data_IF_360517679541
#
_entry.id   IF_360517679541
#
_cell.length_a   1.000
_cell.length_b   1.000
_cell.length_c   1.000
_cell.angle_alpha   90.00
_cell.angle_beta   90.00
_cell.angle_gamma   90.00
#
_symmetry.space_group_name_H-M   'P 1'
#
loop_
_entity.id
_entity.type
_entity.pdbx_description
1 polymer ?
#
# COMPACT_ATOMS: atom_id res chain seq x y z
N UNK A 1 -4.26 34.56 -17.00
CA UNK A 1 -3.25 33.64 -15.79
C UNK A 1 -4.51 32.18 -16.39
N UNK A 2 -4.00 31.37 -16.78
CA UNK A 2 -4.59 30.08 -17.34
C UNK A 2 -4.23 29.16 -15.94
N UNK A 3 -5.39 28.70 -15.28
CA UNK A 3 -5.31 27.58 -14.14
C UNK A 3 -5.19 25.88 -15.06
N UNK A 4 -4.18 25.52 -15.27
CA UNK A 4 -4.03 23.97 -15.53
C UNK A 4 -4.29 23.16 -14.88
N UNK A 5 -5.30 22.73 -14.21
CA UNK A 5 -5.54 21.73 -13.43
C UNK A 5 -5.57 20.56 -14.07
N UNK A 6 -4.89 19.83 -14.82
CA UNK A 6 -4.58 18.71 -15.02
C UNK A 6 -3.96 17.24 -14.00
N UNK A 7 -5.21 17.11 -13.63
CA UNK A 7 -5.42 16.05 -12.71
C UNK A 7 -6.63 15.11 -13.91
N UNK A 8 -6.06 14.54 -14.68
CA UNK A 8 -7.37 14.14 -15.26
C UNK A 8 -8.18 13.19 -15.02
N UNK A 9 -9.29 13.69 -14.84
CA UNK A 9 -10.58 12.69 -13.71
C UNK A 9 -10.28 11.58 -14.94
N UNK A 10 -10.52 11.30 -16.30
CA UNK A 10 -10.01 10.60 -17.20
C UNK A 10 -8.64 9.27 -16.96
N UNK A 11 -7.98 9.88 -16.45
CA UNK A 11 -6.95 9.05 -15.55
C UNK A 11 -7.56 8.12 -14.74
N UNK A 12 -7.77 8.60 -13.62
CA UNK A 12 -8.67 7.93 -12.72
C UNK A 12 -9.58 6.74 -12.61
N UNK A 13 -10.47 7.71 -13.85
CA UNK A 13 -11.42 6.70 -14.22
C UNK A 13 -11.07 5.64 -14.79
N UNK A 14 -10.19 5.76 -15.96
CA UNK A 14 -9.42 4.93 -16.85
C UNK A 14 -8.83 3.37 -16.10
N UNK A 15 -7.82 4.07 -14.59
CA UNK A 15 -7.43 3.00 -13.42
C UNK A 15 -8.58 2.21 -13.20
N UNK A 16 -9.76 2.93 -12.50
CA UNK A 16 -10.61 2.60 -12.11
C UNK A 16 -11.49 1.44 -12.65
N UNK A 17 -11.19 1.88 -14.16
CA UNK A 17 -11.89 0.99 -15.17
C UNK A 17 -11.18 -0.38 -15.26
N UNK A 18 -10.14 -0.41 -16.04
CA UNK A 18 -9.29 -1.26 -15.83
C UNK A 18 -9.34 -2.25 -14.83
N UNK A 19 -8.67 -1.61 -13.44
CA UNK A 19 -9.31 -2.29 -12.21
C UNK A 19 -10.61 -3.36 -12.61
N UNK A 20 -12.24 -2.74 -12.57
CA UNK A 20 -12.80 -3.14 -12.62
C UNK A 20 -13.44 -4.21 -13.15
N UNK A 21 -12.89 -3.89 -14.66
CA UNK A 21 -13.49 -4.55 -15.72
C UNK A 21 -12.53 -5.88 -16.34
N UNK A 22 -10.92 -5.65 -16.10
CA UNK A 22 -9.67 -6.41 -16.71
C UNK A 22 -9.42 -7.30 -14.91
N UNK A 23 -8.99 -6.42 -14.36
CA UNK A 23 -8.38 -6.94 -13.20
C UNK A 23 -8.71 -7.87 -12.47
N UNK A 24 -10.00 -7.48 -11.97
CA UNK A 24 -10.73 -7.99 -11.06
C UNK A 24 -11.56 -9.39 -11.55
N UNK A 25 -11.58 -9.32 -12.74
CA UNK A 25 -12.56 -10.80 -13.23
C UNK A 25 -11.21 -11.71 -13.33
N UNK A 26 -10.31 -10.87 -14.17
CA UNK A 26 -9.10 -12.22 -14.15
C UNK A 26 -8.81 -12.60 -12.88
N UNK A 27 -8.42 -11.88 -12.13
CA UNK A 27 -7.81 -12.45 -10.82
C UNK A 27 -8.70 -13.35 -10.25
N UNK A 28 -10.15 -12.82 -10.39
CA UNK A 28 -11.21 -13.39 -10.07
C UNK A 28 -11.07 -14.97 -10.39
N UNK A 29 -11.38 -14.71 -11.60
CA UNK A 29 -11.26 -15.92 -12.42
C UNK A 29 -10.27 -17.36 -11.89
N UNK A 30 -9.03 -16.79 -11.92
CA UNK A 30 -7.63 -17.30 -11.56
C UNK A 30 -7.53 -18.00 -10.18
N UNK A 31 -9.01 -17.45 -9.51
CA UNK A 31 -9.22 -17.82 -8.03
C UNK A 31 -10.20 -18.92 -7.76
N UNK A 32 -11.12 -18.71 -8.76
CA UNK A 32 -11.94 -19.73 -9.09
C UNK A 32 -12.14 -21.02 -10.01
N UNK A 33 -10.65 -20.95 -10.61
CA UNK A 33 -10.48 -21.80 -12.29
C UNK A 33 -10.94 -23.36 -11.26
N UNK A 34 -10.75 -23.99 -9.96
CA UNK A 34 -10.77 -25.29 -9.70
C UNK A 34 -12.39 -25.83 -9.60
N UNK A 35 -13.01 -24.79 -9.53
CA UNK A 35 -14.73 -24.57 -9.60
C UNK A 35 -15.14 -24.54 -10.75
N UNK A 36 -14.92 -23.47 -11.54
CA UNK A 36 -15.88 -23.12 -12.83
C UNK A 36 -15.33 -23.71 -14.33
N UNK A 37 -14.02 -24.37 -13.92
CA UNK A 37 -13.37 -25.28 -15.36
C UNK A 37 -13.80 -26.50 -14.88
N UNK A 38 -14.57 -27.45 -14.05
CA UNK A 38 -14.99 -28.61 -14.19
C UNK A 38 -16.18 -28.61 -14.67
N UNK A 39 -16.87 -27.31 -14.72
CA UNK A 39 -18.45 -27.25 -14.99
C UNK A 39 -18.41 -26.94 -16.52
N UNK A 40 -17.10 -26.22 -17.06
CA UNK A 40 -16.98 -26.14 -18.31
C UNK A 40 -16.89 -26.89 -18.92
N UNK A 41 -16.13 -28.44 -18.58
CA UNK A 41 -15.81 -29.31 -19.27
C UNK A 41 -16.82 -30.43 -19.17
N UNK A 42 -17.53 -30.51 -18.01
CA UNK A 42 -18.96 -31.16 -18.17
C UNK A 42 -19.96 -30.56 -18.85
N UNK A 43 -19.79 -29.42 -19.14
CA UNK A 43 -21.10 -29.05 -20.49
C UNK A 43 -20.64 -29.34 -21.80
N UNK A 44 -19.49 -29.90 -22.15
CA UNK A 44 -18.76 -30.04 -23.39
C UNK A 44 -19.65 -31.53 -23.69
N UNK A 45 -19.62 -31.69 -25.26
CA UNK A 45 -20.08 -32.77 -25.81
C UNK A 45 -19.25 -33.58 -26.68
N UNK A 46 -18.48 -34.54 -26.65
CA UNK A 46 -18.45 -35.32 -25.10
C UNK A 46 -18.45 -34.66 -23.52
N UNK A 47 -18.59 -34.87 -22.83
CA UNK A 47 -18.43 -34.71 -21.44
C UNK A 47 -16.80 -34.52 -20.91
N UNK A 48 -15.89 -34.08 -20.80
CA UNK A 48 -14.52 -33.93 -20.37
C UNK A 48 -14.38 -34.27 -19.14
N UNK A 49 -13.85 -34.55 -18.51
CA UNK A 49 -13.01 -34.60 -17.13
C UNK A 49 -11.64 -34.34 -17.11
N UNK A 50 -11.06 -33.72 -15.66
CA UNK A 50 -9.86 -33.57 -15.84
C UNK A 50 -9.38 -35.54 -15.01
N UNK A 51 -8.18 -35.77 -16.21
CA UNK A 51 -8.11 -36.68 -15.79
C UNK A 51 -5.89 -36.85 -15.64
N UNK A 52 -6.03 -37.36 -14.58
CA UNK A 52 -4.39 -37.28 -14.10
C UNK A 52 -3.88 -36.58 -13.10
N UNK A 53 -3.01 -37.10 -12.29
CA UNK A 53 -2.33 -36.33 -11.17
C UNK A 53 -1.72 -34.37 -11.54
N UNK A 54 -1.40 -34.34 -13.22
CA UNK A 54 -1.14 -33.08 -13.70
C UNK A 54 -2.19 -32.13 -14.11
N UNK A 55 -3.27 -32.75 -14.05
CA UNK A 55 -4.44 -31.72 -14.84
C UNK A 55 -4.62 -31.03 -12.85
N UNK A 56 -5.27 -32.16 -12.30
CA UNK A 56 -4.84 -31.50 -11.07
C UNK A 56 -4.20 -30.43 -9.87
N UNK A 57 -3.33 -31.67 -10.49
CA UNK A 57 -2.08 -29.88 -9.99
C UNK A 57 -2.17 -28.95 -10.57
N UNK A 58 -2.32 -28.86 -12.28
CA UNK A 58 -1.87 -27.59 -12.37
C UNK A 58 -3.23 -26.69 -12.08
N UNK A 59 -4.56 -27.46 -11.92
CA UNK A 59 -5.79 -26.58 -11.70
C UNK A 59 -5.55 -25.77 -10.42
N UNK A 60 -5.37 -26.83 -9.14
CA UNK A 60 -4.76 -26.07 -7.80
C UNK A 60 -4.01 -25.35 -7.82
N UNK A 61 -2.72 -25.03 -8.65
CA UNK A 61 -1.61 -24.27 -8.46
C UNK A 61 -2.05 -23.04 -8.92
N UNK A 62 -2.90 -22.63 -9.60
CA UNK A 62 -3.34 -21.27 -10.12
C UNK A 62 -3.98 -20.64 -9.12
N UNK A 63 -4.66 -21.08 -8.14
CA UNK A 63 -5.40 -20.39 -7.26
C UNK A 63 -4.16 -19.54 -6.14
N UNK A 64 -3.25 -20.85 -5.66
CA UNK A 64 -2.63 -20.90 -4.83
C UNK A 64 -1.77 -19.76 -5.52
N UNK A 65 -1.06 -20.01 -6.58
CA UNK A 65 0.06 -19.03 -6.55
C UNK A 65 -0.47 -17.70 -6.94
N UNK A 66 -2.10 -17.36 -7.50
CA UNK A 66 -2.26 -16.05 -7.40
C UNK A 66 -2.77 -15.43 -6.04
N UNK A 67 -2.89 -16.38 -4.87
CA UNK A 67 -3.35 -15.85 -3.66
C UNK A 67 -1.60 -15.61 -3.27
N UNK A 68 -0.68 -16.35 -3.43
CA UNK A 68 0.93 -16.09 -2.87
C UNK A 68 1.19 -14.49 -3.48
N UNK A 69 1.19 -14.51 -4.35
CA UNK A 69 1.06 -12.75 -5.60
C UNK A 69 0.48 -11.80 -4.72
N UNK A 70 -0.80 -11.73 -4.79
CA UNK A 70 -1.82 -10.96 -4.28
C UNK A 70 -0.89 -10.51 -2.72
N UNK A 71 -0.64 -11.92 -1.89
CA UNK A 71 -0.53 -11.44 -0.64
C UNK A 71 1.11 -11.00 -0.45
N UNK A 72 1.96 -11.05 -0.90
CA UNK A 72 3.33 -11.04 -1.83
C UNK A 72 2.92 -8.83 -1.66
N UNK A 73 2.09 -8.75 -3.16
CA UNK A 73 2.07 -7.52 -3.50
C UNK A 73 1.31 -6.91 -2.22
N UNK A 74 0.77 -7.06 -1.83
CA UNK A 74 -0.54 -6.54 0.15
C UNK A 74 0.86 -5.87 0.62
N UNK A 75 1.82 -6.95 0.95
CA UNK A 75 2.67 -6.85 2.36
C UNK A 75 4.02 -6.02 1.55
N UNK A 76 3.63 -4.82 1.71
CA UNK A 76 5.12 -3.94 1.71
C UNK A 76 5.52 -4.16 3.28
N UNK A 77 6.58 -4.38 3.51
CA UNK A 77 7.89 -4.21 3.85
C UNK A 77 8.20 -5.10 5.03
N UNK A 78 7.93 -6.53 5.19
CA UNK A 78 8.99 -7.32 6.30
C UNK A 78 9.68 -8.78 5.64
N UNK A 79 10.71 -8.52 5.05
CA UNK A 79 11.10 -9.86 4.54
C UNK A 79 11.55 -10.84 5.49
N UNK A 80 11.15 -11.32 6.29
CA UNK A 80 11.33 -12.15 7.44
C UNK A 80 10.12 -12.86 7.98
N UNK A 81 9.45 -12.81 7.47
CA UNK A 81 7.56 -13.88 8.28
C UNK A 81 7.00 -14.49 6.59
N UNK A 82 7.86 -15.08 6.07
CA UNK A 82 7.51 -16.22 4.79
C UNK A 82 6.21 -17.02 5.81
N UNK A 83 6.07 -16.87 6.65
CA UNK A 83 5.19 -17.58 7.78
C UNK A 83 3.56 -16.87 7.56
N UNK A 84 3.80 -15.71 7.59
CA UNK A 84 2.79 -15.21 7.78
C UNK A 84 2.10 -15.02 6.12
N UNK A 85 3.16 -15.05 5.19
CA UNK A 85 2.69 -14.90 3.71
C UNK A 85 1.58 -16.00 3.38
N UNK A 86 2.27 -17.27 3.99
CA UNK A 86 1.59 -18.48 3.86
C UNK A 86 0.01 -18.43 4.21
N UNK A 87 0.17 -17.88 6.09
CA UNK A 87 -1.19 -17.92 6.65
C UNK A 87 -2.08 -17.00 5.77
N UNK A 88 -1.28 -15.64 5.15
CA UNK A 88 -2.60 -14.81 4.70
C UNK A 88 -2.34 -15.47 3.25
N UNK A 89 -1.91 -16.66 2.49
CA UNK A 89 -2.69 -16.86 1.34
C UNK A 89 -3.40 -17.68 1.42
N UNK A 90 -3.42 -19.05 2.81
CA UNK A 90 -4.15 -20.03 3.14
C UNK A 90 -5.43 -19.33 3.61
N UNK A 91 -5.40 -17.92 4.91
CA UNK A 91 -6.88 -17.22 4.98
C UNK A 91 -7.51 -16.54 3.68
N UNK A 92 -7.17 -16.39 2.34
CA UNK A 92 -7.14 -15.60 1.42
C UNK A 92 -8.28 -16.95 0.75
N UNK A 93 -7.51 -18.05 0.23
CA UNK A 93 -7.96 -19.37 -0.03
C UNK A 93 -9.44 -19.98 0.78
N UNK A 94 -9.03 -19.91 2.11
CA UNK A 94 -10.12 -20.49 2.52
C UNK A 94 -11.82 -19.26 2.90
N UNK A 95 -11.81 -17.59 2.32
CA UNK A 95 -12.59 -16.60 2.15
C UNK A 95 -12.60 -17.47 0.61
N UNK A 96 -11.82 -17.22 -0.33
CA UNK A 96 -12.33 -17.31 -1.74
C UNK A 96 -13.45 -18.69 -1.78
N UNK A 97 -12.96 -19.93 -1.20
CA UNK A 97 -13.80 -21.52 -0.84
C UNK A 97 -14.93 -20.92 -0.80
N UNK A 98 -15.17 -20.58 0.76
CA UNK A 98 -16.66 -19.97 1.36
C UNK A 98 -17.32 -19.18 0.60
N UNK A 99 -16.58 -18.30 -0.02
CA UNK A 99 -17.55 -17.06 -1.31
C UNK A 99 -17.89 -18.25 -2.44
N UNK A 100 -17.27 -18.92 -2.62
CA UNK A 100 -17.67 -19.82 -4.14
C UNK A 100 -18.98 -20.60 -3.46
N UNK A 101 -18.35 -21.51 -2.87
CA UNK A 101 -19.57 -21.85 -2.03
C UNK A 101 -21.08 -21.48 -2.02
N UNK A 102 -21.21 -20.15 -1.07
CA UNK A 102 -21.92 -19.74 -0.48
C UNK A 102 -22.76 -18.80 -2.67
N UNK A 103 -21.74 -18.55 -3.15
CA UNK A 103 -22.36 -17.99 -4.47
C UNK A 103 -23.16 -19.26 -5.49
N UNK A 104 -22.73 -20.79 -5.36
CA UNK A 104 -22.87 -21.73 -6.08
C UNK A 104 -24.16 -22.44 -4.94
N UNK A 105 -24.78 -21.93 -4.35
CA UNK A 105 -26.14 -22.05 -3.24
C UNK A 105 -26.76 -21.25 -3.77
N UNK A 106 -26.66 -20.26 -4.58
CA UNK A 106 -27.60 -19.15 -5.09
C UNK A 106 -27.56 -19.33 -6.60
N UNK A 107 -26.75 -19.82 -7.45
CA UNK A 107 -26.52 -19.31 -8.72
C UNK A 107 -26.33 -20.85 -9.14
N UNK A 108 -26.63 -21.68 -8.78
CA UNK A 108 -26.33 -23.45 -9.08
C UNK A 108 -26.62 -23.46 -10.14
N UNK A 109 -28.05 -23.42 -10.08
CA UNK A 109 -29.64 -24.00 -10.54
C UNK A 109 -29.90 -23.19 -11.70
N UNK A 110 -28.77 -22.63 -12.25
CA UNK A 110 -29.13 -21.45 -13.12
C UNK A 110 -28.44 -21.99 -14.67
N UNK A 111 -29.28 -22.21 -15.83
CA UNK A 111 -28.98 -23.15 -16.76
C UNK A 111 -27.64 -22.79 -18.27
N UNK A 112 -27.57 -21.38 -17.45
CA UNK A 112 -26.66 -20.45 -18.61
C UNK A 112 -25.03 -20.47 -17.42
N UNK A 113 -24.01 -21.40 -17.72
CA UNK A 113 -22.71 -21.37 -17.54
C UNK A 113 -22.32 -20.40 -16.96
N UNK A 114 -22.25 -19.21 -18.27
CA UNK A 114 -21.66 -18.14 -18.27
C UNK A 114 -21.99 -17.28 -17.26
N UNK A 115 -23.38 -17.35 -16.50
CA UNK A 115 -24.14 -16.42 -15.36
C UNK A 115 -23.44 -17.35 -14.14
N UNK A 116 -23.05 -18.50 -14.37
CA UNK A 116 -22.17 -19.22 -13.28
C UNK A 116 -21.12 -18.58 -12.65
N UNK A 117 -20.51 -18.82 -14.09
CA UNK A 117 -18.77 -18.43 -13.95
C UNK A 117 -18.85 -16.72 -13.44
N UNK A 118 -19.27 -16.01 -14.47
CA UNK A 118 -19.42 -14.85 -13.95
C UNK A 118 -19.58 -14.26 -12.68
N UNK A 119 -20.79 -14.70 -12.39
CA UNK A 119 -20.96 -14.43 -10.57
C UNK A 119 -19.53 -15.23 -9.90
N UNK A 120 -19.28 -16.23 -9.97
CA UNK A 120 -18.07 -16.78 -9.14
C UNK A 120 -17.04 -15.98 -9.50
N UNK A 121 -16.54 -15.63 -10.61
CA UNK A 121 -15.50 -15.05 -10.83
C UNK A 121 -15.28 -13.32 -9.62
N UNK A 122 -16.89 -12.87 -10.18
CA UNK A 122 -16.86 -11.87 -9.49
C UNK A 122 -16.56 -11.96 -7.97
N UNK A 123 -17.90 -12.94 -7.70
CA UNK A 123 -17.37 -12.74 -6.02
C UNK A 123 -15.88 -13.19 -5.46
N UNK A 124 -15.21 -13.89 -6.15
CA UNK A 124 -13.71 -14.18 -5.55
C UNK A 124 -12.94 -12.99 -5.87
N UNK A 125 -13.10 -12.06 -7.42
CA UNK A 125 -12.34 -10.87 -7.28
C UNK A 125 -12.72 -10.22 -6.39
N UNK A 126 -14.17 -9.84 -5.69
CA UNK A 126 -14.23 -8.78 -4.70
C UNK A 126 -13.84 -9.20 -3.12
N UNK A 127 -13.53 -10.04 -2.91
CA UNK A 127 -12.89 -10.97 -1.81
C UNK A 127 -11.58 -11.26 -2.00
N UNK A 128 -10.94 -10.83 -3.00
CA UNK A 128 -9.16 -10.98 -3.20
C UNK A 128 -9.04 -9.28 -2.97
N UNK A 129 -9.94 -8.48 -3.34
CA UNK A 129 -9.70 -7.10 -3.24
C UNK A 129 -9.82 -6.40 -2.45
N UNK A 130 -11.10 -6.56 -1.17
CA UNK A 130 -11.49 -6.77 -0.18
C UNK A 130 -10.06 -6.90 0.94
N UNK A 131 -9.97 -8.27 0.77
CA UNK A 131 -8.63 -8.85 1.52
C UNK A 131 -7.23 -8.04 0.87
N UNK A 132 -7.03 -7.70 -0.03
CA UNK A 132 -5.97 -6.58 -0.43
C UNK A 132 -5.84 -5.46 0.43
N UNK A 133 -7.38 -4.69 0.27
CA UNK A 133 -6.94 -3.39 0.83
C UNK A 133 -7.05 -3.68 2.36
N UNK A 134 -7.50 -4.68 3.40
CA UNK A 134 -7.66 -5.10 4.27
C UNK A 134 -6.46 -5.27 5.14
N UNK A 135 -5.40 -5.99 4.52
CA UNK A 135 -4.19 -6.34 4.52
C UNK A 135 -3.27 -5.00 4.18
N UNK A 136 -3.27 -4.32 3.28
CA UNK A 136 -2.89 -2.52 3.21
C UNK A 136 -3.07 -1.85 4.38
N UNK A 137 -4.46 -2.01 5.11
CA UNK A 137 -5.58 -1.41 6.33
C UNK A 137 -4.52 -1.72 7.16
N UNK A 138 -4.55 -2.99 7.60
CA UNK A 138 -3.94 -3.37 8.99
C UNK A 138 -2.77 -3.01 8.75
N UNK A 139 -1.89 -3.40 8.04
CA UNK A 139 -0.31 -3.21 7.74
C UNK A 139 0.17 -1.68 8.11
N UNK A 140 -0.71 -0.91 7.40
CA UNK A 140 -1.06 1.12 8.04
C UNK A 140 -1.06 1.47 9.21
N UNK A 141 -2.01 0.58 9.75
CA UNK A 141 -1.91 0.59 11.40
C UNK A 141 -1.26 -0.19 12.11
N UNK A 142 -0.73 -1.35 11.92
CA UNK A 142 -0.01 -2.12 12.87
C UNK A 142 1.22 -1.08 12.90
N UNK A 143 1.81 -0.61 11.40
CA UNK A 143 2.66 0.54 11.38
C UNK A 143 2.48 1.90 12.43
N UNK A 144 1.30 1.94 12.92
CA UNK A 144 0.57 2.89 13.21
C UNK A 144 0.74 2.55 15.20
N UNK A 145 0.80 1.78 15.55
CA UNK A 145 0.59 1.83 17.06
C UNK A 145 1.61 2.64 17.74
N UNK A 146 1.15 2.61 18.97
CA UNK A 146 1.82 4.00 19.77
C UNK A 146 3.26 3.16 20.28
N UNK A 147 4.46 3.86 20.13
CA UNK A 147 5.21 3.13 20.52
C UNK A 147 5.06 3.19 22.35
N UNK A 148 4.62 2.31 22.80
CA UNK A 148 4.51 1.73 23.87
C UNK A 148 6.09 1.85 24.34
N UNK A 149 6.88 2.56 25.74
CA UNK A 149 8.11 2.22 26.12
C UNK A 149 8.39 1.00 25.92
N UNK A 150 9.84 0.62 25.06
CA UNK A 150 10.53 -0.28 26.09
C UNK A 150 11.15 -1.02 24.33
N UNK A 151 10.21 -1.37 23.42
CA UNK A 151 10.54 -2.19 22.31
C UNK A 151 11.80 -2.17 21.34
N UNK A 152 12.96 -2.49 21.93
CA UNK A 152 14.08 -2.19 20.95
C UNK A 152 13.86 -2.69 19.87
N UNK A 153 14.29 -1.91 18.36
CA UNK A 153 14.65 -2.42 17.40
C UNK A 153 15.31 -3.91 17.19
N UNK A 154 15.24 -4.83 16.79
CA UNK A 154 16.19 -6.01 16.67
C UNK A 154 16.69 -5.48 15.20
N UNK A 155 18.65 -5.17 15.19
CA UNK A 155 19.38 -5.50 14.16
C UNK A 155 19.30 -4.34 13.15
N UNK A 156 19.46 -3.25 13.76
CA UNK A 156 19.39 -2.23 12.94
C UNK A 156 20.98 -2.60 11.64
N UNK A 157 20.78 -3.13 10.59
CA UNK A 157 21.61 -2.96 9.02
C UNK A 157 21.77 -0.94 9.68
N UNK A 158 22.71 -0.81 9.99
CA UNK A 158 23.18 0.99 10.65
C UNK A 158 23.02 1.75 9.21
N UNK A 159 21.21 2.20 9.66
CA UNK A 159 20.61 3.12 8.84
C UNK A 159 21.59 4.15 8.80
N UNK A 160 21.88 4.76 7.64
CA UNK A 160 22.53 6.28 7.87
C UNK A 160 21.81 7.31 8.61
N UNK A 161 22.44 7.92 9.48
CA UNK A 161 21.69 8.59 10.39
C UNK A 161 21.58 9.56 9.07
N UNK A 162 19.87 10.17 9.52
CA UNK A 162 20.16 11.33 9.09
C UNK A 162 20.20 12.18 9.09
N UNK A 163 20.67 13.51 8.25
CA UNK A 163 22.11 14.43 8.60
C UNK A 163 21.19 16.01 8.26
N UNK A 164 21.49 17.28 8.67
CA UNK A 164 20.73 18.34 8.27
C UNK A 164 20.54 18.65 6.79
N UNK A 165 19.60 19.02 6.35
CA UNK A 165 19.24 19.24 4.88
C UNK A 165 18.43 18.22 4.24
N UNK A 166 18.40 17.02 4.80
CA UNK A 166 17.90 15.70 3.83
C UNK A 166 16.09 15.41 4.16
N UNK A 167 15.88 15.61 3.24
CA UNK A 167 14.36 14.75 3.16
C UNK A 167 14.26 13.53 3.51
N UNK A 168 13.14 13.50 4.89
CA UNK A 168 13.02 12.11 4.83
C UNK A 168 11.23 11.74 4.85
N UNK A 169 11.44 10.05 5.25
CA UNK A 169 9.60 9.78 5.60
C UNK A 169 10.08 8.95 6.55
N UNK A 170 9.08 9.91 7.61
CA UNK A 170 9.33 9.42 8.80
C UNK A 170 7.83 8.84 9.67
N UNK A 171 8.15 8.53 11.04
CA UNK A 171 6.41 8.88 11.80
C UNK A 171 6.58 9.93 12.43
N UNK A 172 6.36 11.56 12.15
CA UNK A 172 6.53 12.74 12.73
C UNK A 172 5.29 12.78 14.10
N UNK A 173 5.42 12.91 15.00
CA UNK A 173 4.57 13.79 16.21
C UNK A 173 3.44 14.64 15.46
N UNK A 174 2.46 14.89 16.06
CA UNK A 174 1.25 15.80 15.64
C UNK A 174 1.28 17.32 16.44
N UNK A 175 1.06 18.50 16.31
CA UNK A 175 1.12 19.49 16.57
C UNK A 175 -0.07 19.44 17.97
N UNK A 176 -1.31 19.20 17.65
CA UNK A 176 -2.18 19.04 18.36
C UNK A 176 -2.08 18.21 19.41
N UNK A 177 -1.45 16.88 18.99
CA UNK A 177 -0.83 16.10 20.12
C UNK A 177 0.05 15.24 19.96
N UNK A 178 1.10 15.83 20.52
CA UNK A 178 2.49 15.00 20.24
C UNK A 178 2.52 13.50 20.51
N UNK A 179 1.59 12.86 21.51
CA UNK A 179 1.19 11.05 21.33
C UNK A 179 1.00 10.85 20.37
N UNK A 180 0.12 11.27 19.35
CA UNK A 180 -0.06 10.84 18.25
C UNK A 180 1.03 11.38 17.47
N UNK A 181 1.50 9.98 16.17
CA UNK A 181 2.42 10.48 15.26
C UNK A 181 2.07 9.95 13.50
N UNK A 182 2.49 10.92 12.70
CA UNK A 182 1.89 10.41 11.28
C UNK A 182 2.82 10.22 10.29
N UNK A 183 2.38 9.66 9.49
CA UNK A 183 3.56 9.31 8.24
C UNK A 183 3.58 10.43 7.66
N UNK A 184 4.74 11.58 7.01
CA UNK A 184 4.69 12.78 6.67
C UNK A 184 6.46 12.61 6.32
N UNK A 185 6.62 13.61 4.84
CA UNK A 185 7.66 13.69 4.72
C UNK A 185 8.39 14.66 5.60
N UNK A 186 9.36 14.55 5.76
CA UNK A 186 10.19 16.00 6.66
C UNK A 186 11.10 16.47 6.20
N UNK A 187 11.76 17.48 6.75
CA UNK A 187 13.20 18.18 6.67
C UNK A 187 13.90 17.89 7.99
N UNK A 188 14.97 17.31 8.11
CA UNK A 188 15.99 17.21 9.36
C UNK A 188 16.49 18.80 9.23
N UNK A 189 16.52 19.05 9.98
CA UNK A 189 17.47 20.48 10.52
C UNK A 189 18.37 20.33 11.62
N UNK A 190 18.46 19.37 12.96
CA UNK A 190 19.24 19.28 13.18
C UNK A 190 19.50 17.38 13.86
N UNK A 191 20.45 17.21 14.10
CA UNK A 191 20.95 15.36 14.39
C UNK A 191 21.14 15.63 15.21
N UNK A 192 20.78 14.81 16.98
CA UNK A 192 21.26 14.78 18.48
C UNK A 192 21.80 13.61 18.54
N UNK A 193 21.85 13.43 19.49
CA UNK A 193 22.72 11.97 19.64
C UNK A 193 21.67 10.69 19.75
N UNK A 194 20.99 10.81 20.25
CA UNK A 194 19.15 10.29 20.50
C UNK A 194 18.48 10.08 19.49
N UNK A 195 17.81 11.35 18.66
CA UNK A 195 16.63 11.82 18.20
C UNK A 195 17.03 12.64 17.02
N UNK A 196 16.39 13.02 16.01
CA UNK A 196 16.46 14.30 15.20
C UNK A 196 15.19 15.09 15.32
N UNK A 197 15.78 16.63 14.69
CA UNK A 197 15.15 17.49 14.82
C UNK A 197 14.25 17.88 13.54
N UNK A 198 13.16 17.66 13.06
CA UNK A 198 12.59 18.05 11.90
C UNK A 198 11.56 19.19 11.75
N UNK A 199 11.30 19.30 10.58
CA UNK A 199 10.18 20.22 10.28
C UNK A 199 9.32 19.36 9.62
N UNK A 200 7.88 19.43 9.73
CA UNK A 200 6.94 18.67 8.79
C UNK A 200 6.86 19.04 7.13
N UNK A 201 6.69 18.04 6.13
CA UNK A 201 6.65 18.70 4.57
C UNK A 201 4.91 18.10 4.44
N UNK A 202 3.82 18.81 4.44
CA UNK A 202 2.62 18.76 3.50
C UNK A 202 2.74 18.91 2.13
N UNK A 203 1.92 18.22 1.55
CA UNK A 203 1.15 18.11 -0.03
C UNK A 203 0.04 19.03 0.09
N UNK A 204 -0.17 19.74 0.90
CA UNK A 204 -1.55 20.82 0.96
C UNK A 204 -1.06 21.97 0.73
N UNK A 205 -1.68 22.98 0.03
CA UNK A 205 -1.05 24.15 -0.52
C UNK A 205 -1.58 25.02 0.96
N UNK A 206 -0.52 25.89 1.53
CA UNK A 206 -0.26 26.82 2.12
C UNK A 206 0.30 28.26 1.84
N UNK A 207 0.14 28.32 0.56
CA UNK A 207 0.53 29.48 0.16
C UNK A 207 -0.62 31.01 0.78
N UNK A 208 0.33 31.76 0.90
CA UNK A 208 0.06 33.11 1.68
C UNK A 208 -0.04 32.59 3.43
N UNK A 209 0.55 32.13 3.87
CA UNK A 209 0.42 31.31 5.37
C UNK A 209 2.15 31.96 5.71
N UNK A 210 2.30 32.27 6.81
CA UNK A 210 3.68 32.73 7.36
C UNK A 210 4.52 31.69 7.85
N UNK A 211 3.49 30.47 8.27
CA UNK A 211 4.49 29.75 9.22
C UNK A 211 4.67 28.67 8.21
N UNK A 212 4.48 28.62 7.04
CA UNK A 212 5.03 27.43 5.52
C UNK A 212 6.00 28.49 4.57
N UNK A 213 6.69 27.46 4.31
CA UNK A 213 7.77 27.90 3.04
C UNK A 213 7.19 26.85 1.72
N UNK A 214 7.04 27.13 0.67
CA UNK A 214 6.66 26.11 -0.86
C UNK A 214 8.38 25.71 -1.11
N UNK A 215 8.43 24.71 -0.93
CA UNK A 215 9.16 23.65 -1.39
C UNK A 215 8.83 22.47 -2.52
N UNK A 216 9.77 23.39 -4.00
CA UNK A 216 10.13 22.70 -5.05
C UNK A 216 10.18 21.31 -4.72
N UNK A 217 10.08 20.66 -5.55
CA UNK A 217 10.43 19.24 -5.86
C UNK A 217 11.43 18.93 -5.85
N UNK A 218 12.08 19.46 -7.10
CA UNK A 218 13.38 19.15 -7.29
C UNK A 218 14.02 17.66 -7.39
N UNK A 219 12.85 16.96 -7.61
CA UNK A 219 13.38 15.43 -8.01
C UNK A 219 13.44 14.57 -6.96
N UNK A 220 13.08 15.01 -5.58
CA UNK A 220 13.16 14.56 -4.34
C UNK A 220 11.75 13.36 -3.76
N UNK A 221 10.74 14.09 -4.41
CA UNK A 221 9.19 13.23 -4.64
C UNK A 221 9.47 13.10 -6.10
N UNK A 222 9.34 11.66 -6.27
CA UNK A 222 9.48 11.18 -7.73
C UNK A 222 8.09 10.45 -8.09
N UNK A 223 6.43 10.61 -7.17
CA UNK A 223 5.87 10.10 -7.47
C UNK A 223 4.24 11.19 -7.62
N UNK A 224 4.18 12.14 -6.80
CA UNK A 224 3.71 13.53 -6.90
C UNK A 224 3.39 14.26 -8.10
N UNK A 225 5.06 14.78 -7.94
CA UNK A 225 5.75 15.66 -9.25
C UNK A 225 5.17 16.76 -8.54
N UNK A 226 4.82 17.53 -7.66
CA UNK A 226 3.69 18.86 -6.88
C UNK A 226 4.92 19.36 -6.23
N UNK A 227 4.32 20.55 -6.11
CA UNK A 227 5.70 21.41 -5.21
C UNK A 227 4.22 21.13 -3.81
N UNK A 228 5.41 21.29 -2.27
CA UNK A 228 4.96 20.84 -1.49
C UNK A 228 5.24 21.89 -0.46
N UNK A 229 5.08 22.13 1.15
CA UNK A 229 5.09 22.93 1.77
C UNK A 229 5.71 22.43 2.85
N UNK A 230 6.88 23.19 3.75
CA UNK A 230 7.09 22.76 5.34
C UNK A 230 7.06 23.62 5.56
N UNK A 231 6.51 23.44 7.10
CA UNK A 231 6.72 23.95 8.48
C UNK A 231 7.86 24.64 8.80
N UNK A 232 7.38 26.01 8.92
CA UNK A 232 8.31 27.35 9.36
C UNK A 232 7.81 28.03 10.68
N UNK A 233 8.95 28.84 10.92
CA UNK A 233 8.10 29.71 12.41
C UNK A 233 7.97 29.12 13.57
N UNK A 234 8.09 27.82 13.53
CA UNK A 234 7.84 27.22 15.22
C UNK A 234 9.01 26.05 15.59
N UNK A 235 8.50 25.70 16.70
CA UNK A 235 9.99 24.93 17.41
C UNK A 235 10.14 23.59 16.26
N UNK A 236 10.56 23.15 15.96
CA UNK A 236 11.07 21.96 15.23
C UNK A 236 9.98 20.60 15.97
N UNK A 237 10.01 19.57 15.29
CA UNK A 237 9.26 17.86 16.06
C UNK A 237 10.64 17.37 16.28
N UNK A 238 10.40 16.63 17.19
CA UNK A 238 11.59 15.49 17.58
C UNK A 238 10.91 14.26 17.32
N UNK A 239 11.88 13.12 16.22
CA UNK A 239 11.65 12.25 15.94
C UNK A 239 12.88 11.63 16.40
N UNK A 240 12.37 10.04 16.93
CA UNK A 240 13.80 9.18 17.46
C UNK A 240 14.21 8.24 16.15
N UNK A 241 15.54 8.30 16.15
CA UNK A 241 15.93 7.43 15.04
C UNK A 241 15.34 6.36 14.69
N UNK A 242 14.37 5.65 15.43
CA UNK A 242 13.65 4.20 15.01
C UNK A 242 12.39 4.33 14.19
N UNK A 243 11.89 5.83 14.26
CA UNK A 243 10.48 6.10 13.67
C UNK A 243 10.89 6.48 11.95
N UNK A 244 12.09 6.51 12.07
CA UNK A 244 12.07 6.59 10.12
C UNK A 244 12.03 5.81 9.35
N UNK A 245 11.32 5.76 8.42
CA UNK A 245 10.78 4.33 7.43
C UNK A 245 11.45 4.28 6.58
N UNK A 246 12.54 4.64 6.30
CA UNK A 246 13.39 4.63 5.12
C UNK A 246 15.07 4.29 5.78
N UNK A 247 15.40 3.54 4.67
CA UNK A 247 17.13 3.58 5.05
C UNK A 247 18.44 4.55 4.28
N UNK A 248 17.91 5.40 3.64
CA UNK A 248 18.27 6.10 3.23
C UNK A 248 17.54 7.62 2.75
N UNK A 249 17.77 9.13 2.53
CA UNK A 249 17.00 9.78 2.13
C UNK A 249 16.28 9.82 1.17
N UNK A 250 15.01 10.93 0.55
CA UNK A 250 14.69 10.93 -0.29
C UNK A 250 15.52 11.66 -1.22
N UNK A 251 16.11 12.66 -0.55
CA UNK A 251 16.60 13.52 -1.43
C UNK A 251 17.20 14.73 -0.41
N UNK A 252 17.68 15.58 -0.93
CA UNK A 252 17.91 17.12 -0.26
C UNK A 252 17.00 18.17 -0.54
N UNK A 253 16.64 18.91 0.69
CA UNK A 253 15.91 19.54 0.85
C UNK A 253 16.74 20.99 -0.36
N UNK A 254 15.99 21.60 -1.22
CA UNK A 254 16.20 22.44 -2.18
C UNK A 254 17.01 23.30 -1.41
N UNK A 255 17.94 23.80 -1.81
CA UNK A 255 19.09 25.27 -1.18
C UNK A 255 18.17 26.33 -0.86
N UNK A 256 17.24 27.10 -1.46
CA UNK A 256 16.45 28.33 -1.01
C UNK A 256 15.71 28.18 0.20
N UNK A 257 14.97 26.67 -0.02
CA UNK A 257 14.02 26.69 1.31
C UNK A 257 15.14 26.12 2.44
N UNK A 258 16.35 25.61 2.10
CA UNK A 258 17.36 25.16 3.42
C UNK A 258 17.75 26.25 4.06
N UNK A 259 18.28 26.95 3.27
CA UNK A 259 18.39 28.10 3.73
C UNK A 259 17.64 29.22 5.10
N UNK A 260 16.16 29.34 4.60
CA UNK A 260 15.30 29.46 5.49
C UNK A 260 14.99 28.79 6.57
N UNK A 261 15.28 27.73 6.14
CA UNK A 261 15.23 27.02 7.69
C UNK A 261 15.54 26.66 8.85
N UNK A 262 17.50 26.89 8.06
CA UNK A 262 18.37 26.86 9.06
C UNK A 262 18.86 28.22 9.19
N UNK A 263 17.85 29.06 9.27
CA UNK A 263 18.34 30.17 9.64
C UNK A 263 17.55 30.73 10.78
N UNK A 264 16.47 29.78 11.26
CA UNK A 264 15.37 29.96 12.45
C UNK A 264 16.72 29.27 13.84
N UNK A 265 16.08 30.55 14.54
CA UNK A 265 16.80 30.67 15.82
C UNK A 265 15.72 28.74 16.41
N UNK A 266 16.54 28.36 17.63
CA UNK A 266 16.25 27.13 18.30
C UNK A 266 15.22 27.93 19.69
#
# INVERSE_FOLDING_TARGET
MARRSDTSCAGIGCAGFLLLMVVLPTVGYLLAVPVALPDLLAEQSPPQQPHGFTQYLALYAFPVVTALALTLFAGRRRPFLWWLVLARAAGLLALVAAALWWTQSKVGGHPAWNVRAVAESTAAGLVALVFVWAVRRWDATRGARPATRGARPATATRARRPAPGEIWLAMVPLREDPGQQMRHYCVVLAAHADHAEVAQITSQDKDGRSDHIRLPNDGWDKVSGRAHWVETGRAPRRVDYGLFLTSRPQGRCPAPAWRMLSRQPD
#
